data_IF_391146951423
#
_entry.id   IF_391146951423
#
_cell.length_a   1.000
_cell.length_b   1.000
_cell.length_c   1.000
_cell.angle_alpha   90.00
_cell.angle_beta   90.00
_cell.angle_gamma   90.00
#
_symmetry.space_group_name_H-M   'P 1'
#
loop_
_entity.id
_entity.type
_entity.pdbx_description
1 polymer ?
#
# COMPACT_ATOMS: atom_id res chain seq x y z
N UNK A 1 25.40 -21.11 41.46
CA UNK A 1 25.55 -20.90 39.70
C UNK A 1 23.87 -21.77 39.46
N UNK A 2 23.54 -22.58 40.42
CA UNK A 2 22.03 -22.58 40.04
C UNK A 2 21.30 -21.16 40.11
N UNK A 3 21.60 -20.07 41.25
CA UNK A 3 20.78 -19.12 41.06
C UNK A 3 20.70 -18.14 40.03
N UNK A 4 21.98 -18.27 38.86
CA UNK A 4 21.84 -17.33 37.52
C UNK A 4 20.86 -18.59 36.50
N UNK A 5 20.74 -19.93 37.11
CA UNK A 5 19.78 -20.36 36.54
C UNK A 5 18.13 -20.36 36.74
N UNK A 6 18.06 -19.78 37.73
CA UNK A 6 16.86 -19.42 38.15
C UNK A 6 16.07 -18.14 38.08
N UNK A 7 17.05 -17.38 37.54
CA UNK A 7 16.15 -16.04 37.25
C UNK A 7 17.37 -15.87 35.75
N UNK A 8 16.10 -15.73 34.77
CA UNK A 8 16.56 -15.28 33.09
C UNK A 8 16.76 -14.03 33.26
N UNK A 9 16.71 -13.38 33.85
CA UNK A 9 16.82 -11.42 33.52
C UNK A 9 18.16 -11.03 34.26
N UNK A 10 18.63 -12.50 34.97
CA UNK A 10 20.19 -11.42 35.29
C UNK A 10 21.01 -12.46 34.83
N UNK A 11 21.90 -11.75 33.84
CA UNK A 11 22.95 -12.09 33.53
C UNK A 11 24.31 -12.03 33.81
N UNK A 12 25.25 -12.65 33.70
CA UNK A 12 26.70 -12.85 34.13
C UNK A 12 27.48 -11.73 33.68
N UNK A 13 26.83 -10.82 32.52
CA UNK A 13 27.45 -9.51 33.08
C UNK A 13 27.21 -8.22 33.91
N UNK A 14 26.09 -9.07 34.33
CA UNK A 14 25.34 -7.73 35.44
C UNK A 14 26.36 -8.01 36.90
N UNK A 15 26.66 -9.26 36.72
CA UNK A 15 27.35 -9.57 38.38
C UNK A 15 29.08 -9.51 38.14
N UNK A 16 29.78 -9.67 36.95
CA UNK A 16 31.21 -9.31 36.99
C UNK A 16 31.57 -8.48 37.31
N UNK A 17 31.38 -7.11 37.22
CA UNK A 17 31.95 -5.84 37.75
C UNK A 17 31.94 -5.94 39.74
N UNK A 18 31.12 -6.94 40.30
CA UNK A 18 31.26 -7.00 41.77
C UNK A 18 32.16 -8.24 42.19
N UNK A 19 32.76 -8.81 41.20
CA UNK A 19 34.12 -9.78 41.52
C UNK A 19 35.33 -9.33 41.89
N UNK A 20 35.95 -9.84 42.87
CA UNK A 20 36.92 -9.20 43.58
C UNK A 20 38.62 -10.31 42.65
N UNK A 21 39.61 -8.99 42.36
CA UNK A 21 40.87 -9.57 41.50
C UNK A 21 41.04 -11.17 41.53
N UNK A 22 40.90 -11.91 42.75
CA UNK A 22 41.27 -13.13 42.94
C UNK A 22 39.95 -14.46 42.99
N UNK A 23 38.94 -14.05 42.54
CA UNK A 23 37.93 -15.14 42.15
C UNK A 23 38.87 -16.08 41.06
N UNK A 24 39.00 -17.32 41.25
CA UNK A 24 39.30 -18.26 40.50
C UNK A 24 38.69 -18.23 39.48
N UNK A 25 38.92 -18.03 38.09
CA UNK A 25 38.06 -17.95 37.21
C UNK A 25 37.56 -19.12 36.43
N UNK A 26 38.07 -20.20 37.07
CA UNK A 26 37.38 -21.65 36.71
C UNK A 26 36.01 -21.88 37.03
N UNK A 27 35.55 -21.16 38.43
CA UNK A 27 34.28 -21.34 38.79
C UNK A 27 32.82 -20.31 37.87
N UNK A 28 33.83 -20.03 36.55
CA UNK A 28 32.94 -19.09 35.77
C UNK A 28 32.95 -19.16 34.25
N UNK A 29 33.91 -20.44 34.53
CA UNK A 29 33.87 -20.63 32.82
C UNK A 29 33.11 -20.82 32.02
N UNK A 30 32.56 -21.90 32.53
CA UNK A 30 31.11 -22.86 31.94
C UNK A 30 30.05 -21.64 32.19
N UNK A 31 29.72 -20.86 32.90
CA UNK A 31 28.68 -19.86 32.29
C UNK A 31 28.98 -18.89 31.41
N UNK A 32 30.42 -18.56 31.55
CA UNK A 32 30.35 -17.46 30.76
C UNK A 32 30.73 -17.90 28.79
N UNK A 33 31.50 -18.96 28.82
CA UNK A 33 31.17 -20.01 27.72
C UNK A 33 29.92 -20.38 26.99
N UNK A 34 28.45 -20.26 28.17
CA UNK A 34 26.79 -20.53 27.90
C UNK A 34 26.50 -19.09 26.95
N UNK A 35 26.72 -18.14 28.04
CA UNK A 35 26.10 -17.07 27.74
C UNK A 35 27.00 -16.36 26.57
N UNK A 36 28.35 -16.60 26.23
CA UNK A 36 28.68 -16.11 24.65
C UNK A 36 28.46 -17.28 23.63
N UNK A 37 27.87 -18.52 23.68
CA UNK A 37 27.15 -18.99 22.78
C UNK A 37 25.87 -18.96 22.64
N UNK A 38 25.52 -18.29 23.79
CA UNK A 38 23.90 -18.00 23.47
C UNK A 38 23.42 -16.73 22.89
N UNK A 39 24.66 -15.92 22.76
CA UNK A 39 24.70 -14.36 22.11
C UNK A 39 25.41 -14.92 20.66
N UNK A 40 26.38 -15.57 20.14
CA UNK A 40 27.06 -15.85 19.37
C UNK A 40 25.25 -16.56 18.47
N UNK A 41 24.77 -17.59 19.10
CA UNK A 41 23.65 -18.09 18.52
C UNK A 41 22.19 -17.33 18.13
N UNK A 42 21.79 -16.24 18.94
CA UNK A 42 21.46 -14.96 19.01
C UNK A 42 21.79 -14.44 17.76
N UNK A 43 22.72 -13.95 17.40
CA UNK A 43 23.55 -12.80 16.08
C UNK A 43 23.47 -14.12 15.25
N UNK A 44 23.58 -15.32 15.15
CA UNK A 44 23.13 -15.89 13.95
C UNK A 44 21.61 -16.07 13.57
N UNK A 45 20.59 -16.03 14.37
CA UNK A 45 19.68 -16.07 14.36
C UNK A 45 19.15 -14.82 13.59
N UNK A 46 19.17 -13.83 14.56
CA UNK A 46 19.02 -11.91 13.94
C UNK A 46 19.75 -12.05 12.36
N UNK A 47 20.76 -12.74 12.10
CA UNK A 47 21.37 -12.55 10.57
C UNK A 47 20.27 -13.29 9.89
N UNK A 48 20.07 -14.42 9.52
CA UNK A 48 19.39 -15.26 9.54
C UNK A 48 17.92 -14.44 8.98
N UNK A 49 16.97 -13.85 9.87
CA UNK A 49 16.16 -12.88 10.29
C UNK A 49 16.12 -12.04 9.12
N UNK A 50 17.50 -11.56 9.31
CA UNK A 50 17.57 -10.16 8.28
C UNK A 50 17.70 -10.71 6.66
N UNK A 51 18.42 -12.21 6.50
CA UNK A 51 18.62 -12.64 5.20
C UNK A 51 17.25 -12.88 4.53
N UNK A 52 15.97 -13.71 5.54
CA UNK A 52 15.16 -13.53 5.59
C UNK A 52 14.16 -12.81 4.99
N UNK A 53 13.84 -11.72 5.58
CA UNK A 53 13.43 -10.04 5.40
C UNK A 53 13.94 -9.84 4.02
N UNK A 54 15.20 -9.71 3.33
CA UNK A 54 15.87 -8.80 2.62
C UNK A 54 15.30 -9.79 1.30
N UNK A 55 15.50 -11.30 1.25
CA UNK A 55 15.06 -11.82 0.24
C UNK A 55 13.45 -11.74 -0.01
N UNK A 56 12.65 -11.91 0.56
CA UNK A 56 11.47 -11.48 1.05
C UNK A 56 11.33 -10.10 -0.07
N UNK A 57 11.95 -9.16 0.68
CA UNK A 57 11.94 -7.99 -0.04
C UNK A 57 11.60 -7.88 -1.26
N UNK A 58 13.28 -8.74 -1.96
CA UNK A 58 13.80 -8.76 -3.47
C UNK A 58 12.56 -9.41 -4.29
N UNK A 59 11.89 -10.33 -3.67
CA UNK A 59 10.70 -10.92 -4.36
C UNK A 59 9.80 -10.41 -4.39
N UNK A 60 8.89 -9.46 -3.93
CA UNK A 60 8.23 -8.39 -3.87
C UNK A 60 8.47 -7.44 -4.81
N UNK A 61 9.51 -7.20 -4.50
CA UNK A 61 10.25 -5.66 -5.30
C UNK A 61 10.06 -6.53 -7.09
N UNK A 62 10.72 -7.67 -7.51
CA UNK A 62 10.56 -7.99 -8.75
C UNK A 62 9.09 -8.30 -8.83
N UNK A 63 8.15 -8.83 -8.41
CA UNK A 63 6.46 -8.91 -8.54
C UNK A 63 5.90 -7.69 -8.94
N UNK A 64 6.38 -6.48 -8.09
CA UNK A 64 6.27 -4.95 -8.31
C UNK A 64 6.54 -4.95 -10.50
N UNK A 65 7.52 -5.00 -9.98
CA UNK A 65 8.77 -4.78 -11.65
C UNK A 65 7.32 -5.70 -12.63
N UNK A 66 7.62 -6.96 -12.49
CA UNK A 66 6.69 -7.67 -13.62
C UNK A 66 5.21 -7.20 -13.80
N UNK A 67 4.40 -6.69 -12.71
CA UNK A 67 3.15 -6.21 -12.34
C UNK A 67 3.36 -5.00 -13.18
N UNK A 68 4.36 -4.23 -12.92
CA UNK A 68 3.98 -2.63 -13.76
C UNK A 68 4.45 -3.06 -15.60
N UNK A 69 4.71 -4.08 -15.67
CA UNK A 69 4.69 -4.15 -16.77
C UNK A 69 4.03 -5.45 -18.22
N UNK A 70 2.88 -5.54 -16.84
CA UNK A 70 1.70 -6.38 -17.73
C UNK A 70 0.86 -5.93 -18.58
N UNK A 71 0.60 -6.52 -19.74
CA UNK A 71 -0.03 -5.67 -21.10
C UNK A 71 -1.84 -6.24 -20.73
N UNK A 72 -2.26 -5.66 -21.57
CA UNK A 72 -4.15 -6.13 -21.07
C UNK A 72 -4.69 -5.97 -22.55
N UNK A 73 -5.33 -6.86 -22.75
CA UNK A 73 -5.94 -6.76 -24.11
C UNK A 73 -7.55 -6.13 -23.77
N UNK A 74 -8.20 -5.01 -24.50
CA UNK A 74 -9.33 -4.88 -24.38
C UNK A 74 -10.06 -5.13 -25.78
N UNK A 75 -11.09 -6.06 -26.31
CA UNK A 75 -11.61 -6.73 -27.24
C UNK A 75 -12.70 -6.11 -27.76
N UNK A 76 -13.18 -6.00 -28.78
CA UNK A 76 -15.11 -5.33 -29.50
C UNK A 76 -15.77 -5.70 -28.15
N UNK A 77 -16.08 -6.76 -27.48
CA UNK A 77 -17.14 -7.62 -27.17
C UNK A 77 -17.09 -7.31 -25.84
N UNK A 78 -15.95 -6.60 -25.00
CA UNK A 78 -15.67 -6.26 -23.76
C UNK A 78 -16.41 -5.06 -23.76
N UNK A 79 -17.05 -5.51 -22.12
CA UNK A 79 -18.24 -4.81 -21.37
C UNK A 79 -18.19 -3.83 -20.13
N UNK A 80 -18.48 -3.12 -19.63
CA UNK A 80 -18.24 -2.63 -18.58
C UNK A 80 -19.02 -3.46 -17.04
N UNK A 81 -18.16 -3.25 -16.10
CA UNK A 81 -18.54 -4.19 -14.96
C UNK A 81 -19.84 -3.73 -14.33
N UNK A 82 -20.13 -2.71 -14.58
CA UNK A 82 -21.59 -1.86 -13.92
C UNK A 82 -22.90 -2.07 -14.57
N UNK A 83 -22.97 -1.54 -15.85
CA UNK A 83 -23.82 -1.71 -16.46
C UNK A 83 -23.98 -2.70 -17.79
N UNK A 84 -23.01 -3.58 -17.89
CA UNK A 84 -22.98 -4.80 -19.01
C UNK A 84 -23.04 -4.20 -20.36
N UNK A 85 -22.98 -3.16 -20.30
CA UNK A 85 -22.80 -2.06 -21.97
C UNK A 85 -21.49 -2.40 -22.53
N UNK A 86 -21.57 -2.32 -23.72
CA UNK A 86 -20.25 -2.27 -24.52
C UNK A 86 -19.19 -0.96 -24.40
N UNK A 87 -17.95 -2.09 -23.80
CA UNK A 87 -16.70 -0.52 -23.20
C UNK A 87 -16.21 0.37 -24.41
N UNK A 88 -16.19 0.48 -25.54
CA UNK A 88 -15.63 0.93 -26.50
C UNK A 88 -16.18 1.81 -26.73
N UNK A 89 -18.39 2.54 -26.11
CA UNK A 89 -18.84 2.88 -26.41
C UNK A 89 -18.33 4.52 -26.07
N UNK A 90 -18.40 4.52 -24.85
CA UNK A 90 -17.13 5.65 -24.05
C UNK A 90 -16.17 5.55 -23.48
N UNK A 91 -15.31 6.69 -23.01
CA UNK A 91 -14.66 6.81 -22.22
C UNK A 91 -14.29 5.46 -21.28
N UNK A 92 -13.82 4.91 -20.48
CA UNK A 92 -13.47 4.02 -19.50
C UNK A 92 -12.16 4.06 -18.73
N UNK A 93 -12.20 3.20 -17.63
CA UNK A 93 -11.28 2.81 -16.87
C UNK A 93 -10.62 1.21 -16.74
N UNK A 94 -9.29 1.02 -17.12
CA UNK A 94 -9.07 -0.78 -17.14
C UNK A 94 -7.99 -0.50 -16.26
N UNK A 95 -8.28 -1.21 -14.99
CA UNK A 95 -7.70 -1.46 -14.02
C UNK A 95 -6.87 -2.58 -14.07
N UNK A 96 -5.80 -2.84 -13.31
CA UNK A 96 -5.10 -3.94 -13.77
C UNK A 96 -5.24 -5.49 -12.97
N UNK A 97 -6.05 -5.63 -12.44
CA UNK A 97 -6.75 -6.54 -11.68
C UNK A 97 -7.88 -6.85 -13.03
N UNK A 98 -7.80 -6.55 -14.23
CA UNK A 98 -8.66 -6.54 -15.33
C UNK A 98 -9.96 -6.20 -15.22
N UNK A 99 -10.86 -5.51 -13.99
CA UNK A 99 -11.63 -4.86 -13.88
C UNK A 99 -12.43 -3.70 -14.80
N UNK A 100 -13.06 -3.36 -15.68
CA UNK A 100 -13.32 -2.38 -16.40
C UNK A 100 -14.38 -1.33 -16.58
N UNK A 101 -14.25 -0.49 -16.52
CA UNK A 101 -15.76 0.71 -16.07
C UNK A 101 -15.61 2.00 -16.79
N UNK A 102 -16.60 2.21 -17.29
CA UNK A 102 -17.44 3.18 -17.94
C UNK A 102 -16.99 4.48 -17.23
N UNK A 103 -16.01 5.90 -17.44
CA UNK A 103 -15.93 6.65 -16.78
C UNK A 103 -17.22 7.43 -15.76
N UNK A 104 -18.30 7.55 -16.17
CA UNK A 104 -19.55 7.63 -15.79
C UNK A 104 -20.36 7.02 -14.69
N UNK A 105 -20.23 5.19 -15.26
CA UNK A 105 -20.10 4.52 -14.08
C UNK A 105 -19.40 4.30 -13.32
N UNK A 106 -17.86 4.24 -13.35
CA UNK A 106 -17.44 4.53 -12.16
C UNK A 106 -17.45 5.92 -10.98
N UNK A 107 -17.47 6.53 -11.74
CA UNK A 107 -18.03 7.94 -10.84
C UNK A 107 -19.04 7.99 -9.91
N UNK A 108 -20.27 7.96 -10.92
CA UNK A 108 -21.61 7.78 -9.94
C UNK A 108 -21.30 6.32 -8.52
N UNK A 109 -20.40 5.30 -9.07
CA UNK A 109 -20.51 3.84 -7.65
C UNK A 109 -19.51 4.66 -6.86
N UNK A 110 -18.36 5.59 -7.67
CA UNK A 110 -17.46 5.52 -6.68
C UNK A 110 -17.39 6.84 -5.52
N UNK A 111 -18.34 7.34 -6.03
CA UNK A 111 -19.34 9.03 -5.39
C UNK A 111 -19.53 8.59 -3.68
N UNK A 112 -20.57 7.91 -3.82
CA UNK A 112 -21.06 7.29 -1.96
C UNK A 112 -20.11 7.07 -1.46
N UNK A 113 -18.85 5.97 -2.28
CA UNK A 113 -17.95 5.37 -1.18
C UNK A 113 -16.91 5.84 -0.78
N UNK A 114 -16.66 7.24 -1.73
CA UNK A 114 -15.42 7.77 -1.34
C UNK A 114 -15.19 8.92 0.01
N UNK A 115 -14.16 8.73 0.67
CA UNK A 115 -13.82 9.63 1.92
C UNK A 115 -14.63 11.09 2.12
N UNK A 116 -15.15 11.53 2.53
CA UNK A 116 -15.98 13.04 2.35
C UNK A 116 -15.07 14.24 1.95
N UNK A 117 -13.12 14.34 2.12
CA UNK A 117 -12.71 15.28 2.07
C UNK A 117 -12.57 14.82 0.14
N UNK A 118 -11.78 13.89 -0.37
CA UNK A 118 -11.89 13.13 -1.36
C UNK A 118 -13.10 13.51 -2.37
N UNK A 119 -13.99 13.24 -1.95
CA UNK A 119 -15.47 13.52 -2.64
C UNK A 119 -15.70 14.52 -2.97
N UNK A 120 -15.54 15.68 -1.98
CA UNK A 120 -15.85 17.24 -1.95
C UNK A 120 -14.14 17.93 -3.15
N UNK A 121 -13.18 17.39 -2.93
CA UNK A 121 -12.42 17.70 -3.70
C UNK A 121 -12.87 17.08 -5.37
N UNK A 122 -13.41 16.14 -5.35
CA UNK A 122 -13.73 15.27 -6.84
C UNK A 122 -14.41 17.00 -6.95
N UNK A 123 -15.76 17.17 -6.24
CA UNK A 123 -16.46 17.46 -6.93
C UNK A 123 -16.40 19.00 -7.00
N UNK A 124 -15.15 19.51 -6.83
CA UNK A 124 -14.97 20.65 -6.73
C UNK A 124 -14.06 21.02 -8.27
N UNK A 125 -13.31 20.05 -8.21
CA UNK A 125 -12.90 19.51 -9.68
C UNK A 125 -13.59 19.63 -11.35
N UNK A 126 -14.12 18.38 -11.01
CA UNK A 126 -15.37 18.41 -12.07
C UNK A 126 -16.18 19.95 -11.89
N UNK A 127 -16.74 20.93 -10.87
CA UNK A 127 -17.14 21.99 -11.15
C UNK A 127 -16.14 23.34 -11.78
N UNK A 128 -14.89 23.05 -11.78
CA UNK A 128 -13.98 23.76 -12.34
C UNK A 128 -13.62 23.72 -13.83
N UNK A 129 -14.03 22.09 -14.24
CA UNK A 129 -13.58 21.39 -15.41
C UNK A 129 -15.06 21.78 -16.67
N UNK A 130 -16.26 21.45 -16.03
CA UNK A 130 -17.20 22.38 -16.61
C UNK A 130 -17.39 23.88 -16.59
N UNK A 131 -16.53 24.73 -15.52
CA UNK A 131 -16.49 26.42 -15.91
C UNK A 131 -15.84 26.55 -17.15
N UNK A 132 -14.89 25.76 -17.21
CA UNK A 132 -13.97 26.01 -18.13
C UNK A 132 -14.54 25.69 -19.61
N UNK A 133 -14.79 24.05 -19.75
CA UNK A 133 -15.91 23.88 -20.94
C UNK A 133 -16.94 25.24 -21.79
N UNK A 134 -17.49 25.60 -20.62
CA UNK A 134 -18.29 26.74 -21.34
C UNK A 134 -17.96 28.47 -21.58
N UNK A 135 -16.52 27.80 -21.49
CA UNK A 135 -15.98 29.47 -21.92
C UNK A 135 -15.28 29.04 -23.16
N UNK A 136 -15.04 28.16 -24.01
CA UNK A 136 -14.65 27.71 -25.40
C UNK A 136 -15.29 28.10 -26.52
N UNK A 137 -16.55 28.89 -26.26
CA UNK A 137 -17.53 28.82 -27.97
C UNK A 137 -17.11 30.04 -28.13
N UNK A 138 -16.08 31.30 -27.73
CA UNK A 138 -16.32 32.13 -28.37
C UNK A 138 -14.58 32.96 -28.69
N UNK A 139 -13.49 32.31 -27.98
CA UNK A 139 -12.24 32.57 -28.83
C UNK A 139 -11.36 31.45 -28.69
N UNK A 140 -10.54 31.47 -29.62
CA UNK A 140 -9.41 30.81 -30.09
C UNK A 140 -8.21 30.94 -29.24
N UNK A 141 -8.19 30.41 -28.16
CA UNK A 141 -6.82 31.33 -26.80
C UNK A 141 -6.35 29.86 -26.75
N UNK A 142 -4.80 29.70 -27.14
CA UNK A 142 -3.80 29.49 -26.12
C UNK A 142 -3.07 27.80 -25.36
N UNK A 143 -2.40 27.31 -25.60
CA UNK A 143 -1.44 25.98 -25.55
C UNK A 143 -1.58 25.92 -24.43
N UNK A 144 -1.88 27.37 -23.18
CA UNK A 144 -1.98 27.04 -21.33
C UNK A 144 -3.28 27.13 -21.30
N UNK A 145 -4.16 27.08 -21.59
CA UNK A 145 -5.44 26.91 -21.42
C UNK A 145 -5.98 25.58 -21.53
N UNK A 146 -5.46 24.39 -22.41
CA UNK A 146 -5.75 23.12 -22.58
C UNK A 146 -4.70 22.63 -21.72
N UNK A 147 -3.46 23.00 -21.45
CA UNK A 147 -2.85 22.52 -20.67
C UNK A 147 -3.36 22.56 -19.02
N UNK A 148 -4.05 23.59 -18.60
CA UNK A 148 -4.56 23.82 -17.22
C UNK A 148 -6.25 22.33 -17.60
N UNK A 149 -6.58 22.74 -18.63
CA UNK A 149 -7.65 21.76 -18.54
C UNK A 149 -7.22 19.93 -18.74
N UNK A 150 -6.13 20.11 -18.92
CA UNK A 150 -5.62 18.10 -18.71
C UNK A 150 -4.88 18.10 -17.76
N UNK A 151 -4.31 19.50 -16.76
CA UNK A 151 -4.01 18.97 -15.38
C UNK A 151 -5.61 18.78 -14.68
N UNK A 152 -6.52 19.37 -14.83
CA UNK A 152 -7.46 18.81 -13.90
C UNK A 152 -8.20 17.37 -14.43
N UNK A 153 -8.65 17.37 -15.56
CA UNK A 153 -8.50 15.44 -15.76
C UNK A 153 -7.43 14.94 -14.81
N UNK A 154 -6.49 15.13 -15.07
CA UNK A 154 -5.37 13.96 -14.34
C UNK A 154 -5.70 14.52 -12.95
N UNK A 155 -5.80 15.18 -12.25
CA UNK A 155 -6.17 15.19 -10.73
C UNK A 155 -7.61 14.55 -10.42
N UNK A 156 -8.64 14.56 -11.25
CA UNK A 156 -10.08 13.58 -11.07
C UNK A 156 -9.33 12.47 -11.35
N UNK A 157 -8.60 12.16 -12.46
CA UNK A 157 -8.37 10.74 -13.03
C UNK A 157 -7.46 9.74 -11.63
N UNK A 158 -6.63 10.85 -11.07
CA UNK A 158 -6.24 10.82 -10.14
C UNK A 158 -6.60 9.70 -8.91
N UNK A 159 -7.81 10.35 -8.16
CA UNK A 159 -8.50 10.33 -7.59
C UNK A 159 -9.64 9.05 -7.86
N UNK A 160 -10.54 9.29 -9.07
CA UNK A 160 -11.31 7.80 -10.04
C UNK A 160 -10.59 6.73 -10.06
N UNK A 161 -9.06 6.96 -10.47
CA UNK A 161 -8.71 5.46 -10.92
C UNK A 161 -7.47 4.92 -9.62
N UNK A 162 -7.49 5.70 -8.44
CA UNK A 162 -6.71 5.05 -7.41
C UNK A 162 -7.06 4.46 -6.66
N UNK A 163 -8.56 3.03 -7.02
CA UNK A 163 -8.38 1.94 -6.84
C UNK A 163 -9.63 1.55 -7.61
N UNK A 164 -9.57 0.06 -7.75
CA UNK A 164 -10.63 -0.54 -8.44
C UNK A 164 -12.00 -0.47 -6.99
N UNK A 165 -12.88 -0.71 -7.79
CA UNK A 165 -14.24 -0.91 -6.85
C UNK A 165 -14.31 -1.82 -6.00
N UNK A 166 -14.26 -3.29 -6.93
CA UNK A 166 -14.22 -4.73 -6.76
C UNK A 166 -13.14 -4.93 -5.82
N UNK A 167 -12.04 -4.82 -5.75
CA UNK A 167 -10.48 -4.87 -5.55
C UNK A 167 -10.13 -4.48 -4.58
N UNK A 168 -10.55 -3.43 -4.07
CA UNK A 168 -9.68 -1.93 -3.55
C UNK A 168 -10.27 -2.37 -2.17
N UNK A 169 -10.03 -1.40 -0.84
CA UNK A 169 -10.40 -1.01 0.15
C UNK A 169 -11.89 -0.35 0.29
N UNK A 170 -12.15 0.63 -0.69
CA UNK A 170 -13.33 1.00 -0.98
C UNK A 170 -14.33 -0.25 -0.81
N UNK A 171 -14.27 -1.55 -1.06
CA UNK A 171 -15.15 -2.87 -0.99
C UNK A 171 -15.43 -3.26 0.46
N UNK A 172 -14.13 -3.27 1.06
CA UNK A 172 -14.18 -3.57 2.49
C UNK A 172 -15.09 -2.94 3.39
N UNK A 173 -15.16 -1.53 3.09
CA UNK A 173 -15.47 -0.27 4.22
C UNK A 173 -16.93 -0.37 3.96
N UNK A 174 -17.69 -0.77 2.50
CA UNK A 174 -18.56 -0.90 2.11
C UNK A 174 -19.47 -1.83 2.80
N UNK A 175 -18.42 -2.93 3.11
CA UNK A 175 -19.33 -4.26 4.05
C UNK A 175 -19.60 -3.59 5.48
N UNK A 176 -17.97 -2.82 5.66
CA UNK A 176 -18.63 -2.05 7.54
C UNK A 176 -19.78 -1.41 7.31
N UNK A 177 -19.98 -0.49 6.35
CA UNK A 177 -21.28 0.42 6.46
C UNK A 177 -22.38 -0.30 6.67
N UNK A 178 -22.77 -1.38 5.78
CA UNK A 178 -24.41 -2.56 5.86
C UNK A 178 -24.33 -2.82 7.39
N UNK A 179 -22.69 -2.93 8.20
CA UNK A 179 -23.46 -3.82 9.66
C UNK A 179 -23.61 -2.55 10.79
N UNK A 180 -23.20 -1.43 10.32
CA UNK A 180 -23.74 -0.05 11.25
C UNK A 180 -25.07 0.32 11.26
N UNK A 181 -25.84 -0.35 10.45
CA UNK A 181 -27.47 0.19 9.77
C UNK A 181 -28.47 -1.07 10.08
N UNK A 182 -27.87 -2.09 11.20
CA UNK A 182 -28.69 -3.11 11.51
C UNK A 182 -28.41 -2.95 13.40
#
# INVERSE_FOLDING_TARGET
>A
MQFLKECDMLKIEDILPFFSDFVTIDHFKDAICTSLQEYNQHIQDLKEEMEEATKSAEVIRGEIQTFRNRCSFVHSHDVCSLCDLRLLIRPFYLFPCGHRFHSDCLVSDLSPMLPPGKRNKMLELQRQLNLYSSREDTVSVGSATISARDQLKADIDSIVASECLFCGDMMIRSVKLVRVKK
#
